data_IF_301638198866
#
_entry.id   IF_301638198866
#
_cell.length_a   1.000
_cell.length_b   1.000
_cell.length_c   1.000
_cell.angle_alpha   90.00
_cell.angle_beta   90.00
_cell.angle_gamma   90.00
#
_symmetry.space_group_name_H-M   'P 1'
#
loop_
_entity.id
_entity.type
_entity.pdbx_description
1 polymer ?
#
# COMPACT_ATOMS: atom_id res chain seq x y z
N UNK A 1 8.35 -21.99 20.81
CA UNK A 1 8.94 -20.57 20.68
C UNK A 1 7.39 -19.34 20.44
N UNK A 2 7.56 -18.21 21.60
CA UNK A 2 6.98 -16.96 21.31
C UNK A 2 7.05 -16.61 19.97
N UNK A 3 6.59 -16.66 18.84
CA UNK A 3 6.56 -15.87 18.03
C UNK A 3 6.32 -14.31 18.21
N UNK A 4 6.78 -13.31 18.51
CA UNK A 4 6.20 -12.25 18.74
C UNK A 4 6.84 -11.05 17.63
N UNK A 5 5.52 -10.70 17.22
CA UNK A 5 5.45 -9.59 15.93
C UNK A 5 5.66 -8.32 16.19
N UNK A 6 6.38 -7.75 17.36
CA UNK A 6 6.43 -6.57 18.04
C UNK A 6 7.42 -5.74 17.02
N UNK A 7 8.09 -6.11 16.45
CA UNK A 7 9.16 -5.35 15.60
C UNK A 7 8.17 -4.94 14.63
N UNK A 8 7.84 -5.78 13.60
CA UNK A 8 6.73 -5.92 12.25
C UNK A 8 5.69 -4.60 12.65
N UNK A 9 4.67 -4.95 13.69
CA UNK A 9 3.98 -4.10 14.98
C UNK A 9 4.69 -2.49 14.85
N UNK A 10 5.68 -2.46 14.84
CA UNK A 10 6.56 -1.25 15.17
C UNK A 10 6.73 -0.19 13.42
N UNK A 11 7.41 -1.54 12.85
CA UNK A 11 7.64 -1.04 11.25
C UNK A 11 6.46 -0.64 11.09
N UNK A 12 5.47 -1.21 11.13
CA UNK A 12 3.90 -0.05 10.77
C UNK A 12 3.62 0.87 11.30
N UNK A 13 3.71 0.94 12.35
CA UNK A 13 3.53 2.28 13.01
C UNK A 13 4.30 3.50 12.72
N UNK A 14 5.71 3.01 12.19
CA UNK A 14 6.56 3.79 11.87
C UNK A 14 5.95 4.57 10.09
N UNK A 15 5.73 3.78 9.05
CA UNK A 15 5.30 3.59 8.26
C UNK A 15 3.95 5.04 8.03
N UNK A 16 3.23 4.47 9.24
CA UNK A 16 2.07 5.17 9.32
C UNK A 16 2.12 6.91 9.81
N UNK A 17 2.79 6.91 10.37
CA UNK A 17 3.31 8.63 11.20
C UNK A 17 3.92 8.67 9.60
N UNK A 18 5.18 8.25 9.19
CA UNK A 18 5.49 9.31 8.23
C UNK A 18 4.72 9.59 6.47
N UNK A 19 3.62 8.35 6.74
CA UNK A 19 2.49 8.56 5.36
C UNK A 19 1.66 9.94 6.18
N UNK A 20 1.25 10.47 6.95
CA UNK A 20 0.66 11.43 7.73
C UNK A 20 1.08 12.62 8.04
N UNK A 21 2.98 12.57 8.14
CA UNK A 21 3.40 13.47 7.92
C UNK A 21 3.49 13.92 6.22
N UNK A 22 3.67 12.83 5.64
CA UNK A 22 3.82 13.13 3.75
C UNK A 22 2.32 14.10 3.71
N UNK A 23 1.04 13.53 4.21
CA UNK A 23 0.03 13.98 3.74
C UNK A 23 -0.43 15.33 4.58
N UNK A 24 0.32 15.86 5.68
CA UNK A 24 0.55 16.64 6.43
C UNK A 24 0.89 18.06 5.16
N UNK A 25 2.34 17.52 5.10
CA UNK A 25 3.27 18.33 3.93
C UNK A 25 2.09 18.86 2.94
N UNK A 26 1.93 17.92 2.39
CA UNK A 26 0.97 17.82 0.91
C UNK A 26 -0.19 19.78 1.20
N UNK A 27 -0.69 18.87 2.08
CA UNK A 27 -1.81 19.59 2.58
C UNK A 27 -1.17 21.39 2.79
N UNK A 28 0.11 21.43 3.52
CA UNK A 28 0.79 22.69 3.62
C UNK A 28 1.23 23.27 2.18
N UNK A 29 1.62 22.36 1.14
CA UNK A 29 1.70 22.77 -0.18
C UNK A 29 0.43 23.11 -1.15
N UNK A 30 -0.40 22.76 -0.90
CA UNK A 30 -1.67 23.14 -1.45
C UNK A 30 -2.29 24.49 -1.19
N UNK A 31 -2.32 24.66 -0.08
CA UNK A 31 -2.72 25.95 0.99
C UNK A 31 -1.62 27.04 0.30
N UNK A 32 -0.28 26.89 0.71
CA UNK A 32 0.75 27.78 -0.12
C UNK A 32 0.42 28.30 -1.77
N UNK A 33 -0.49 27.01 -2.23
CA UNK A 33 -0.37 27.04 -4.16
C UNK A 33 -1.72 28.14 -3.62
N UNK A 34 -2.70 27.62 -2.98
CA UNK A 34 -3.42 28.47 -2.91
C UNK A 34 -4.07 29.93 -2.89
N UNK A 35 -3.00 30.18 -1.99
CA UNK A 35 -2.65 31.52 -1.43
C UNK A 35 -1.78 32.16 -2.50
N UNK A 36 -1.04 31.66 -3.55
CA UNK A 36 -0.13 32.35 -4.65
C UNK A 36 -0.68 31.95 -5.69
N UNK A 37 -2.20 31.65 -5.66
CA UNK A 37 -3.42 31.86 -6.98
C UNK A 37 -2.53 30.85 -8.21
N UNK A 38 -1.65 30.14 -7.53
CA UNK A 38 -0.44 29.37 -8.63
C UNK A 38 -0.91 27.88 -8.90
N UNK A 39 -2.41 27.50 -8.29
CA UNK A 39 -3.17 26.19 -8.71
C UNK A 39 -4.04 25.90 -9.82
N UNK A 40 -2.99 24.82 -10.63
CA UNK A 40 -3.27 24.52 -11.92
C UNK A 40 -4.04 23.18 -11.83
N UNK A 41 -5.43 22.90 -12.72
CA UNK A 41 -6.21 21.84 -12.37
C UNK A 41 -5.66 20.63 -12.17
N UNK A 42 -4.80 20.54 -13.21
CA UNK A 42 -3.26 19.05 -13.00
C UNK A 42 -2.96 18.99 -11.46
N UNK A 43 -2.80 19.94 -10.81
CA UNK A 43 -1.90 19.99 -9.52
C UNK A 43 -3.09 19.39 -8.25
N UNK A 44 -3.95 20.08 -8.65
CA UNK A 44 -5.28 19.92 -7.61
C UNK A 44 -5.51 18.34 -8.20
N UNK A 45 -5.69 17.41 -8.91
CA UNK A 45 -5.98 16.21 -9.60
C UNK A 45 -4.82 15.44 -8.96
N UNK A 46 -3.57 15.33 -8.92
CA UNK A 46 -2.95 15.04 -8.50
C UNK A 46 -2.51 14.77 -6.60
N UNK A 47 -2.80 16.19 -6.42
CA UNK A 47 -3.14 15.90 -5.01
C UNK A 47 -4.17 14.90 -4.25
N UNK A 48 -5.33 14.79 -5.12
CA UNK A 48 -6.45 14.20 -4.87
C UNK A 48 -5.80 12.50 -4.63
N UNK A 49 -5.65 12.23 -6.00
CA UNK A 49 -4.69 11.08 -6.12
C UNK A 49 -3.45 10.63 -5.09
N UNK A 50 -2.56 11.45 -4.76
CA UNK A 50 -1.82 11.59 -3.54
C UNK A 50 -2.67 11.09 -2.49
N UNK A 51 -3.16 11.73 -1.86
CA UNK A 51 -4.25 11.74 -0.53
C UNK A 51 -5.26 10.28 -0.70
N UNK A 52 -5.54 9.72 -1.88
CA UNK A 52 -5.69 8.12 -2.15
C UNK A 52 -4.61 7.14 -1.84
N UNK A 53 -3.52 6.98 -2.71
CA UNK A 53 -2.37 6.61 -2.02
C UNK A 53 -2.07 6.43 -0.61
N UNK A 54 -2.29 7.71 -0.11
CA UNK A 54 -1.75 7.68 1.72
C UNK A 54 -2.95 6.89 2.50
N UNK A 55 -4.30 7.00 1.71
CA UNK A 55 -5.17 6.33 2.63
C UNK A 55 -4.85 5.01 2.19
N UNK A 56 -5.03 4.09 0.91
CA UNK A 56 -4.56 3.13 1.21
C UNK A 56 -3.57 2.49 1.25
N UNK A 57 -2.62 3.31 1.63
CA UNK A 57 -1.36 2.53 2.31
C UNK A 57 -1.34 2.79 4.20
N UNK A 58 -2.93 3.88 4.61
CA UNK A 58 -3.02 3.59 6.15
C UNK A 58 -4.11 2.35 6.00
N UNK A 59 -4.64 1.89 5.07
CA UNK A 59 -5.52 0.84 4.91
C UNK A 59 -4.45 -0.86 4.72
N UNK A 60 -3.65 -0.90 4.12
CA UNK A 60 -2.64 -2.27 3.66
C UNK A 60 -1.87 -2.21 5.41
N UNK A 61 -1.39 -1.08 6.49
CA UNK A 61 -0.86 -1.17 7.54
C UNK A 61 -1.80 -1.76 8.65
N UNK A 62 -3.38 -1.50 8.36
CA UNK A 62 -4.17 -1.72 9.43
C UNK A 62 -4.48 -3.29 9.43
N UNK A 63 -4.35 -4.00 7.56
CA UNK A 63 -4.29 -5.28 7.17
C UNK A 63 -3.16 -5.63 8.11
N UNK A 64 -2.18 -5.65 7.64
CA UNK A 64 -1.22 -5.87 7.89
C UNK A 64 -0.89 -6.16 9.50
N UNK A 65 -1.16 -5.21 10.33
CA UNK A 65 -1.44 -5.30 11.86
C UNK A 65 -2.25 -6.41 12.13
N UNK A 66 -3.49 -6.48 11.67
CA UNK A 66 -4.33 -7.96 11.99
C UNK A 66 -3.56 -8.95 11.44
N UNK A 67 -2.97 -8.97 10.67
CA UNK A 67 -2.05 -10.59 9.97
C UNK A 67 -1.00 -11.05 11.50
N UNK A 68 -0.26 -9.51 11.52
CA UNK A 68 0.63 -9.68 12.61
C UNK A 68 0.15 -10.64 13.97
N UNK A 69 -1.48 -9.82 14.37
CA UNK A 69 -1.81 -10.60 15.39
C UNK A 69 -2.06 -11.69 15.34
N UNK A 70 -2.96 -12.43 14.59
CA UNK A 70 -3.04 -13.33 13.83
C UNK A 70 -1.47 -14.48 13.76
N UNK A 71 -0.87 -13.70 14.06
CA UNK A 71 0.67 -15.07 13.86
C UNK A 71 1.23 -14.74 15.26
N UNK A 72 0.81 -13.92 16.20
CA UNK A 72 0.66 -13.70 17.49
C UNK A 72 0.28 -15.25 18.46
N UNK A 73 -0.89 -14.99 17.88
CA UNK A 73 -1.86 -16.07 18.55
C UNK A 73 -2.51 -17.55 17.82
N UNK A 74 -1.23 -17.62 17.07
CA UNK A 74 -0.96 -18.65 16.04
C UNK A 74 -2.07 -19.28 15.43
N UNK A 75 -3.01 -18.24 15.13
CA UNK A 75 -4.22 -18.59 13.62
C UNK A 75 -4.27 -17.78 12.47
N UNK A 76 -2.86 -17.78 12.27
CA UNK A 76 -2.31 -17.63 10.78
C UNK A 76 -2.91 -18.14 9.58
N UNK A 77 -3.48 -19.62 9.76
CA UNK A 77 -3.66 -20.84 8.84
C UNK A 77 -5.27 -20.68 8.48
N UNK A 78 -5.77 -19.47 9.54
CA UNK A 78 -7.46 -19.52 9.71
C UNK A 78 -7.76 -19.09 8.00
N UNK A 79 -9.14 -18.90 8.00
CA UNK A 79 -9.87 -18.14 6.83
C UNK A 79 -10.28 -16.93 7.08
N UNK A 80 -9.49 -16.27 8.29
CA UNK A 80 -9.59 -14.77 8.40
C UNK A 80 -8.32 -14.30 7.50
N UNK A 81 -7.06 -15.25 8.18
CA UNK A 81 -6.06 -14.78 7.72
C UNK A 81 -6.25 -14.74 5.93
N UNK A 82 -6.38 -15.28 5.62
CA UNK A 82 -6.27 -15.60 3.80
C UNK A 82 -7.17 -14.52 3.17
N UNK A 83 -8.32 -14.08 4.23
CA UNK A 83 -9.46 -12.54 3.60
C UNK A 83 -8.28 -11.57 3.88
N UNK A 84 -8.04 -11.41 4.75
CA UNK A 84 -6.57 -10.31 5.22
C UNK A 84 -5.62 -10.14 4.33
N UNK A 85 -5.02 -11.24 4.40
CA UNK A 85 -4.14 -11.17 3.12
C UNK A 85 -4.59 -10.74 1.59
N UNK A 86 -5.33 -10.96 1.27
CA UNK A 86 -6.29 -11.19 0.30
C UNK A 86 -6.75 -9.34 0.28
N UNK A 87 -6.95 -8.89 0.98
CA UNK A 87 -7.52 -7.79 1.08
C UNK A 87 -6.17 -6.94 0.73
N UNK A 88 -4.78 -7.47 1.49
CA UNK A 88 -3.83 -6.06 1.01
C UNK A 88 -3.00 -6.78 -0.42
N UNK A 89 -3.39 -8.13 -0.89
CA UNK A 89 -3.39 -7.92 -2.38
C UNK A 89 -3.97 -6.89 -3.18
N UNK A 90 -5.18 -7.23 -2.68
CA UNK A 90 -5.85 -5.41 -3.98
C UNK A 90 -5.52 -4.41 -3.84
N UNK A 91 -4.98 -4.04 -2.24
CA UNK A 91 -4.98 -2.74 -1.88
C UNK A 91 -3.90 -2.14 -2.65
N UNK A 92 -2.74 -3.25 -2.61
CA UNK A 92 -1.22 -3.32 -3.60
C UNK A 92 -1.84 -2.73 -5.30
N UNK A 93 -2.87 -3.25 -5.59
CA UNK A 93 -3.48 -3.55 -6.78
C UNK A 93 -4.24 -2.18 -7.14
N UNK A 94 -4.91 -1.36 -5.95
CA UNK A 94 -5.36 0.02 -5.96
C UNK A 94 -4.38 1.06 -5.99
N UNK A 95 -3.58 0.51 -5.22
CA UNK A 95 -1.82 1.64 -4.66
C UNK A 95 -1.31 2.10 -6.08
N UNK A 96 -1.13 0.83 -7.10
CA UNK A 96 -0.56 1.02 -8.33
C UNK A 96 -1.47 1.60 -9.01
N UNK A 97 -3.04 2.09 -9.17
CA UNK A 97 -3.22 2.43 -10.16
C UNK A 97 -3.57 4.31 -9.60
N UNK A 98 -3.69 3.99 -8.24
CA UNK A 98 -3.74 4.96 -7.58
C UNK A 98 -2.18 6.58 -8.08
N UNK A 99 -1.55 5.57 -8.19
CA UNK A 99 -0.07 6.25 -8.41
C UNK A 99 0.44 6.25 -10.37
N UNK A 100 -0.46 5.36 -11.14
CA UNK A 100 -1.11 5.96 -12.40
C UNK A 100 -1.47 7.12 -12.29
N UNK A 101 -2.55 7.49 -11.76
CA UNK A 101 -3.14 8.45 -12.02
C UNK A 101 -2.86 10.04 -11.84
N UNK A 102 -1.51 9.83 -11.40
CA UNK A 102 -0.82 10.93 -11.37
C UNK A 102 0.27 11.12 -12.40
N UNK A 103 0.56 10.46 -13.03
CA UNK A 103 1.02 10.50 -14.75
C UNK A 103 1.07 11.29 -15.47
N UNK A 104 -0.38 11.92 -15.63
CA UNK A 104 -0.37 13.20 -16.50
C UNK A 104 0.50 14.19 -15.56
N UNK A 105 0.41 14.56 -14.46
CA UNK A 105 0.78 15.87 -13.99
C UNK A 105 2.83 15.73 -13.60
N UNK A 106 2.99 14.17 -13.93
CA UNK A 106 4.41 13.55 -14.26
C UNK A 106 4.69 14.15 -15.64
N UNK A 107 3.75 13.98 -16.18
CA UNK A 107 4.05 14.01 -18.06
C UNK A 107 4.26 15.19 -18.48
N UNK A 108 3.20 16.44 -18.08
CA UNK A 108 3.58 17.83 -17.87
C UNK A 108 4.51 18.13 -17.17
N UNK A 109 5.06 18.09 -16.12
CA UNK A 109 6.23 18.42 -15.34
C UNK A 109 7.96 18.07 -15.82
N UNK A 110 7.77 16.55 -17.05
CA UNK A 110 9.25 16.48 -17.65
C UNK A 110 9.04 17.43 -18.58
N UNK A 111 8.03 17.62 -19.31
CA UNK A 111 7.73 18.24 -20.60
C UNK A 111 8.15 19.69 -20.29
N UNK A 112 7.64 20.77 -19.24
CA UNK A 112 7.96 21.32 -19.14
C UNK A 112 9.35 21.69 -18.18
N UNK A 113 10.04 20.72 -17.91
CA UNK A 113 11.11 20.80 -17.41
C UNK A 113 12.47 20.15 -18.27
N UNK A 114 12.41 19.97 -19.24
CA UNK A 114 12.85 18.95 -20.62
C UNK A 114 13.65 17.99 -19.58
N UNK A 115 12.49 16.98 -18.61
CA UNK A 115 13.63 15.90 -18.13
C UNK A 115 12.57 14.76 -18.12
N UNK A 116 13.01 14.14 -19.82
CA UNK A 116 12.08 12.72 -19.92
C UNK A 116 12.03 12.09 -18.81
N UNK A 117 13.43 11.94 -17.89
CA UNK A 117 13.72 11.12 -17.18
C UNK A 117 12.32 10.60 -16.15
N UNK A 118 11.92 11.51 -15.64
CA UNK A 118 11.06 11.16 -14.16
C UNK A 118 9.31 10.70 -15.04
N UNK A 119 9.72 10.67 -16.38
CA UNK A 119 8.68 9.77 -16.85
C UNK A 119 8.94 8.15 -16.19
N UNK A 120 10.11 7.90 -16.75
CA UNK A 120 10.63 6.13 -16.32
C UNK A 120 10.58 5.87 -15.38
N UNK A 121 11.60 6.99 -13.87
CA UNK A 121 10.99 6.84 -12.50
C UNK A 121 10.13 6.50 -12.01
N UNK A 122 9.13 7.69 -12.17
CA UNK A 122 7.56 7.39 -11.89
C UNK A 122 7.00 6.25 -12.25
N UNK A 123 7.05 5.41 -13.56
CA UNK A 123 6.53 3.83 -13.67
C UNK A 123 7.51 2.89 -13.28
N UNK A 124 8.96 3.23 -12.70
CA UNK A 124 9.23 2.21 -12.02
C UNK A 124 8.90 1.81 -10.53
N UNK A 125 8.59 3.15 -10.07
CA UNK A 125 8.12 3.37 -8.91
C UNK A 125 6.60 2.70 -8.58
N UNK A 126 6.13 3.29 -9.71
CA UNK A 126 4.67 2.20 -10.05
C UNK A 126 4.46 1.09 -10.05
N UNK A 127 5.20 0.62 -10.36
CA UNK A 127 5.40 -1.15 -10.85
C UNK A 127 6.04 -2.13 -9.65
N UNK A 128 6.48 -1.41 -8.39
CA UNK A 128 6.76 -2.27 -7.01
C UNK A 128 5.41 -2.66 -6.36
N UNK A 129 4.18 -1.74 -6.13
CA UNK A 129 3.12 -2.04 -5.69
C UNK A 129 2.51 -3.44 -6.40
N UNK A 130 2.46 -3.42 -7.93
CA UNK A 130 2.30 -4.56 -8.27
C UNK A 130 3.05 -5.85 -8.35
N UNK A 131 4.53 -5.81 -8.19
CA UNK A 131 5.39 -6.89 -7.98
C UNK A 131 5.24 -7.65 -6.72
N UNK A 132 4.55 -6.46 -5.55
CA UNK A 132 4.36 -6.84 -3.84
C UNK A 132 2.76 -7.28 -4.64
N UNK A 133 2.11 -7.46 -5.49
CA UNK A 133 0.19 -7.69 -5.20
C UNK A 133 0.79 -9.11 -5.90
N UNK A 134 1.75 -9.36 -6.34
CA UNK A 134 2.04 -10.72 -7.32
C UNK A 134 2.43 -11.83 -6.33
N UNK A 135 3.81 -10.99 -5.42
CA UNK A 135 4.32 -11.85 -4.24
C UNK A 135 3.15 -12.20 -3.20
N UNK A 136 1.98 -11.25 -3.05
CA UNK A 136 1.32 -11.98 -2.32
C UNK A 136 0.24 -12.87 -2.56
N UNK A 137 -0.36 -12.82 -4.20
CA UNK A 137 -0.94 -13.69 -4.66
C UNK A 137 -0.76 -14.73 -4.70
N UNK A 138 0.50 -15.36 -4.69
CA UNK A 138 1.53 -17.04 -4.55
C UNK A 138 1.49 -17.37 -3.17
N UNK A 139 1.85 -16.01 -2.17
CA UNK A 139 1.23 -16.82 -0.93
C UNK A 139 -0.16 -16.89 -0.35
N UNK A 140 -1.21 -16.15 -0.96
CA UNK A 140 -2.67 -16.90 -0.72
C UNK A 140 -2.83 -18.33 -1.18
N UNK A 141 -1.88 -18.59 -2.43
CA UNK A 141 -2.12 -19.71 -2.43
C UNK A 141 -1.66 -20.77 -1.80
N UNK A 142 -0.60 -20.90 -1.06
CA UNK A 142 0.46 -21.54 -0.33
C UNK A 142 -0.36 -21.17 1.02
N UNK A 143 -0.99 -20.08 1.86
CA UNK A 143 -2.04 -20.16 2.66
C UNK A 143 -3.64 -21.20 2.42
N UNK A 144 -3.85 -20.60 1.01
CA UNK A 144 -5.44 -22.15 1.19
C UNK A 144 -4.57 -23.41 0.99
N UNK A 145 -3.48 -23.71 0.56
CA UNK A 145 -3.45 -25.16 0.75
C UNK A 145 -2.57 -25.80 1.68
N UNK A 146 -2.48 -24.83 2.75
CA UNK A 146 -2.18 -25.06 4.43
C UNK A 146 -2.64 -25.21 4.90
N UNK A 147 -3.82 -24.31 4.69
CA UNK A 147 -5.52 -24.54 5.48
C UNK A 147 -6.28 -25.69 5.53
N UNK A 148 -5.95 -25.89 3.91
CA UNK A 148 -6.88 -27.27 3.76
C UNK A 148 -6.17 -28.70 4.36
N UNK A 149 -5.14 -28.33 4.35
CA UNK A 149 -3.89 -29.70 4.97
C UNK A 149 -4.50 -29.73 6.33
N UNK A 150 -4.51 -28.51 6.92
CA UNK A 150 -4.62 -28.51 8.57
C UNK A 150 -6.20 -29.30 8.99
N UNK A 151 -7.13 -28.92 8.05
CA UNK A 151 -8.48 -28.93 8.56
C UNK A 151 -8.86 -30.52 7.98
N UNK A 152 -8.09 -31.43 7.18
CA UNK A 152 -8.29 -32.75 7.03
C UNK A 152 -7.41 -33.59 8.12
N UNK A 153 -6.24 -32.79 8.77
CA UNK A 153 -5.29 -33.31 9.53
C UNK A 153 -6.67 -34.01 11.31
N UNK A 154 -6.67 -32.96 11.45
CA UNK A 154 -8.14 -32.42 12.50
C UNK A 154 -9.73 -33.33 12.35
N UNK A 155 -9.56 -33.87 11.21
CA UNK A 155 -10.75 -34.74 10.80
C UNK A 155 -10.55 -36.02 10.61
N UNK A 156 -9.66 -36.82 10.64
CA UNK A 156 -8.95 -38.15 11.00
C UNK A 156 -8.26 -38.30 12.23
N UNK A 157 -8.41 -37.91 13.14
CA UNK A 157 -8.29 -38.14 14.75
C UNK A 157 -9.50 -38.46 15.36
#
# INVERSE_FOLDING_TARGET
MQIKTTLLKLVTLIIDGFTLLFAFMLMMGLINSFQTHSLFKLQIMTSVFLYIACLIILFISHYLYRIFHLIDIHDFFSPKALRFVKNVRYLFTLLFLAIMGIMPFVYHSADLGDAPGLIVITLAIAFIPLAIAAFISAMEKILINSSKFKQENELTI
#
